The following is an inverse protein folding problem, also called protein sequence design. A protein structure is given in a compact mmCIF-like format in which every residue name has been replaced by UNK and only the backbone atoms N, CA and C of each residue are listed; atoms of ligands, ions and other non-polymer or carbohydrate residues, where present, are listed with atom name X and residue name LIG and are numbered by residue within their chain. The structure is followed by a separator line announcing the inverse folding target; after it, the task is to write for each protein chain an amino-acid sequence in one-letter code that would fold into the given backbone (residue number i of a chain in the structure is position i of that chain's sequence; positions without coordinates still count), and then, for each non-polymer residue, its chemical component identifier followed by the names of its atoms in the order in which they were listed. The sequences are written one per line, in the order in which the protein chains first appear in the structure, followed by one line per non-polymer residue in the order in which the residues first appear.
data_IF_758342422283
#
_entry.id   IF_758342422283
#
_cell.length_a   1.000
_cell.length_b   1.000
_cell.length_c   1.000
_cell.angle_alpha   90.00
_cell.angle_beta   90.00
_cell.angle_gamma   90.00
#
_symmetry.space_group_name_H-M   'P 1'
#
loop_
_entity.id
_entity.type
_entity.pdbx_description
1 polymer ?
#
# COMPACT_ATOMS: atom_id res chain seq x y z
N UNK A 1 -14.41 15.72 -25.59
CA UNK A 1 -14.67 14.88 -24.54
C UNK A 1 -13.80 14.84 -23.41
N UNK A 2 -13.75 15.43 -21.78
CA UNK A 2 -13.03 15.58 -20.93
C UNK A 2 -13.21 13.97 -20.56
N UNK A 3 -11.97 13.57 -20.79
CA UNK A 3 -11.57 12.02 -20.35
C UNK A 3 -11.03 12.11 -18.89
N UNK A 4 -12.27 12.04 -18.26
CA UNK A 4 -12.24 11.86 -16.45
C UNK A 4 -11.96 10.54 -16.38
N UNK A 5 -10.28 10.47 -16.31
CA UNK A 5 -9.91 9.29 -15.59
C UNK A 5 -10.02 9.66 -14.51
N UNK A 6 -10.08 8.47 -14.06
CA UNK A 6 -9.96 7.96 -11.98
C UNK A 6 -9.03 7.57 -12.18
N UNK A 7 -8.77 7.40 -10.89
CA UNK A 7 -7.57 6.10 -10.05
C UNK A 7 -8.07 6.21 -8.64
N UNK A 8 -8.38 5.24 -8.08
CA UNK A 8 -8.25 4.91 -6.92
C UNK A 8 -6.96 4.56 -6.39
N UNK A 9 -6.55 5.07 -5.32
CA UNK A 9 -5.63 5.22 -4.21
C UNK A 9 -5.37 4.43 -3.08
N UNK A 10 -6.52 4.25 -2.59
CA UNK A 10 -6.70 3.67 -1.49
C UNK A 10 -7.70 1.53 -1.42
N UNK A 11 -6.80 1.10 -1.66
CA UNK A 11 -7.51 -0.19 -2.29
C UNK A 11 -7.01 -1.57 -1.06
N UNK A 12 -7.63 -2.67 -0.70
CA UNK A 12 -7.07 -3.82 -0.13
C UNK A 12 -7.66 -4.67 -1.10
N UNK A 13 -6.68 -5.68 -1.29
CA UNK A 13 -6.82 -6.86 -1.61
C UNK A 13 -6.65 -8.07 -0.77
N UNK A 14 -7.03 -9.44 -1.32
CA UNK A 14 -6.72 -10.73 -0.88
C UNK A 14 -5.58 -10.90 0.35
N UNK A 15 -4.66 -10.02 0.42
CA UNK A 15 -3.75 -9.82 1.55
C UNK A 15 -4.41 -9.10 2.58
N UNK A 16 -5.36 -8.45 2.72
CA UNK A 16 -6.38 -7.57 3.93
C UNK A 16 -7.37 -8.30 4.06
N UNK A 17 -7.12 -9.74 5.47
CA UNK A 17 -7.55 -10.45 5.78
C UNK A 17 -8.89 -10.29 6.25
N UNK A 18 -9.00 -9.09 6.63
CA UNK A 18 -10.21 -8.73 7.99
C UNK A 18 -11.53 -8.13 7.00
N UNK A 19 -11.02 -7.37 5.79
CA UNK A 19 -11.99 -6.65 5.41
C UNK A 19 -11.67 -6.72 3.49
N UNK A 20 -10.57 -7.24 3.16
CA UNK A 20 -10.18 -7.37 1.87
C UNK A 20 -10.43 -9.00 0.97
N UNK A 21 -11.45 -8.84 0.10
CA UNK A 21 -12.00 -9.56 -1.02
C UNK A 21 -11.26 -9.68 -2.47
N UNK A 22 -10.88 -8.71 -2.18
CA UNK A 22 -10.43 -7.89 -4.49
C UNK A 22 -9.31 -9.08 -4.52
N UNK A 23 -9.58 -9.57 -5.39
CA UNK A 23 -8.59 -10.45 -6.20
C UNK A 23 -7.42 -9.67 -6.91
N UNK A 24 -6.24 -9.97 -6.95
CA UNK A 24 -5.09 -8.96 -7.62
C UNK A 24 -5.10 -8.57 -9.12
N UNK A 25 -5.41 -10.29 -9.78
CA UNK A 25 -6.29 -10.04 -10.93
C UNK A 25 -7.21 -9.49 -11.53
N UNK A 26 -8.51 -9.74 -10.82
CA UNK A 26 -9.62 -9.35 -10.95
C UNK A 26 -9.10 -7.98 -10.93
N UNK A 27 -8.99 -6.95 -9.86
CA UNK A 27 -8.30 -5.79 -9.72
C UNK A 27 -8.13 -4.95 -11.01
N UNK A 28 -6.85 -5.60 -11.84
CA UNK A 28 -6.53 -4.98 -12.47
C UNK A 28 -7.25 -5.42 -14.21
N UNK A 29 -7.97 -6.57 -13.90
CA UNK A 29 -8.95 -6.44 -15.52
C UNK A 29 -9.97 -5.40 -14.92
N UNK A 30 -10.52 -5.41 -13.84
CA UNK A 30 -11.93 -4.38 -13.78
C UNK A 30 -11.25 -3.05 -14.37
N UNK A 31 -10.40 -2.49 -14.10
CA UNK A 31 -9.41 -1.26 -14.29
C UNK A 31 -9.36 -1.18 -15.85
N UNK A 32 -8.74 -2.42 -16.62
CA UNK A 32 -8.98 -2.24 -17.73
C UNK A 32 -10.25 -2.28 -18.72
N UNK A 33 -11.66 -3.00 -18.25
CA UNK A 33 -12.70 -2.70 -18.05
C UNK A 33 -13.04 -1.28 -18.63
N UNK A 34 -12.36 -0.84 -16.90
CA UNK A 34 -13.48 0.86 -16.62
C UNK A 34 -12.82 1.98 -17.68
N UNK A 35 -11.35 1.52 -17.97
CA UNK A 35 -10.46 2.66 -18.99
C UNK A 35 -9.71 2.92 -17.71
N UNK A 36 -9.05 3.01 -16.53
CA UNK A 36 -8.43 3.67 -15.81
C UNK A 36 -7.29 3.37 -15.78
N UNK A 37 -6.36 4.67 -16.01
CA UNK A 37 -5.18 4.57 -16.13
C UNK A 37 -4.00 4.09 -14.80
N UNK A 38 -4.57 4.06 -14.29
CA UNK A 38 -4.08 3.56 -13.12
C UNK A 38 -4.82 2.86 -11.42
N UNK A 39 -4.11 2.09 -10.52
CA UNK A 39 -4.45 1.48 -9.46
C UNK A 39 -3.90 1.71 -8.66
N UNK A 40 -3.80 2.19 -7.10
CA UNK A 40 -3.07 1.70 -6.28
C UNK A 40 -3.29 0.25 -5.25
N UNK A 41 -2.24 -0.62 -4.57
CA UNK A 41 -2.55 -1.05 -3.62
C UNK A 41 -2.24 -1.19 -2.38
N UNK A 42 -3.18 -0.67 -1.70
CA UNK A 42 -2.29 -0.61 -0.27
C UNK A 42 -3.50 -1.06 0.90
N UNK A 43 -2.78 -2.87 0.98
CA UNK A 43 -3.18 -3.01 2.40
C UNK A 43 -2.81 -2.97 3.65
N UNK A 44 -3.31 -3.56 4.27
CA UNK A 44 -3.22 -3.43 5.89
C UNK A 44 -2.32 -4.00 6.58
N UNK A 45 -0.84 -3.01 6.18
CA UNK A 45 0.35 -3.44 7.34
C UNK A 45 0.79 -4.41 6.49
N UNK A 46 0.82 -4.76 5.33
CA UNK A 46 1.89 -5.47 4.74
C UNK A 46 2.15 -5.60 3.12
N UNK A 47 2.69 -5.94 2.51
CA UNK A 47 2.87 -5.73 0.98
C UNK A 47 2.99 -6.95 0.48
N UNK A 48 2.12 -8.10 0.42
CA UNK A 48 2.54 -9.58 0.68
C UNK A 48 2.13 -10.04 -1.13
N UNK A 49 1.41 -9.11 -1.78
CA UNK A 49 0.25 -8.75 -2.96
C UNK A 49 1.42 -8.01 -3.77
N UNK A 50 2.38 -7.25 -3.65
CA UNK A 50 2.93 -6.13 -4.50
C UNK A 50 3.57 -6.60 -5.52
N UNK A 51 3.99 -7.92 -5.83
CA UNK A 51 4.73 -8.25 -6.82
C UNK A 51 3.83 -8.97 -7.74
N UNK A 52 3.04 -9.40 -7.67
CA UNK A 52 1.51 -10.42 -7.97
C UNK A 52 1.03 -9.01 -8.70
N UNK A 53 0.03 -7.99 -8.33
CA UNK A 53 0.02 -6.96 -8.51
C UNK A 53 0.57 -6.01 -9.64
N UNK A 54 1.74 -5.83 -9.16
CA UNK A 54 2.71 -4.90 -10.30
C UNK A 54 2.56 -6.14 -11.59
N UNK A 55 3.23 -7.44 -11.74
CA UNK A 55 3.17 -7.72 -13.03
C UNK A 55 1.38 -7.88 -13.68
N UNK A 56 0.03 -8.19 -13.12
CA UNK A 56 -1.38 -8.33 -13.02
C UNK A 56 -1.23 -7.05 -13.72
N UNK A 57 -1.17 -5.53 -13.27
CA UNK A 57 -1.06 -3.87 -13.99
C UNK A 57 0.00 -4.00 -15.12
N UNK A 58 0.50 -4.78 -14.94
CA UNK A 58 1.95 -4.36 -16.22
C UNK A 58 1.41 -5.46 -17.45
N UNK A 59 0.88 -6.73 -17.02
CA UNK A 59 -0.32 -7.48 -18.43
C UNK A 59 -1.38 -6.59 -19.23
N UNK A 60 -1.98 -5.47 -18.27
CA UNK A 60 -3.14 -4.62 -18.78
C UNK A 60 -2.49 -3.43 -19.32
N UNK A 61 -1.40 -3.12 -19.19
CA UNK A 61 -0.88 -1.56 -19.51
C UNK A 61 -1.66 -0.56 -18.49
N UNK A 62 -1.96 -0.91 -17.25
CA UNK A 62 -2.12 -0.29 -16.12
C UNK A 62 -0.95 -0.03 -15.58
N UNK A 63 -0.56 0.89 -15.06
CA UNK A 63 0.18 1.85 -14.14
C UNK A 63 -0.01 1.38 -12.99
N UNK A 64 0.58 0.42 -12.10
CA UNK A 64 0.96 -0.01 -10.54
C UNK A 64 1.36 1.06 -9.79
N UNK A 65 0.42 1.17 -8.91
CA UNK A 65 0.86 2.34 -7.84
C UNK A 65 0.67 1.30 -6.55
N UNK A 66 2.03 1.42 -5.33
CA UNK A 66 2.46 0.51 -4.80
C UNK A 66 2.52 1.31 -3.51
N UNK A 67 1.71 0.50 -2.63
CA UNK A 67 1.32 1.44 -1.20
C UNK A 67 1.06 0.77 0.03
N UNK A 68 1.08 1.08 0.95
CA UNK A 68 0.71 0.60 2.67
C UNK A 68 -0.25 1.18 3.73
N UNK A 69 -1.35 0.75 3.92
CA UNK A 69 -1.86 0.77 5.02
C UNK A 69 -1.13 0.84 6.78
N UNK A 70 -0.69 2.02 6.69
CA UNK A 70 -0.06 1.45 7.97
C UNK A 70 -0.86 1.88 9.14
N UNK A 71 -0.28 1.41 10.47
CA UNK A 71 -0.75 1.57 11.53
C UNK A 71 -0.36 2.54 12.72
N UNK A 72 -0.60 3.56 13.34
CA UNK A 72 -0.28 4.95 13.69
C UNK A 72 -0.41 4.89 15.04
N UNK A 73 0.45 4.45 15.97
CA UNK A 73 0.25 4.19 17.68
C UNK A 73 0.07 6.11 18.24
N UNK A 74 -0.85 6.25 19.06
CA UNK A 74 -1.06 7.57 19.29
C UNK A 74 -0.36 7.87 20.16
N UNK A 75 0.26 7.48 20.38
CA UNK A 75 1.30 8.10 21.46
C UNK A 75 2.80 7.61 20.93
N UNK A 76 3.36 6.37 21.38
CA UNK A 76 4.39 5.88 21.07
C UNK A 76 4.47 4.62 20.58
N UNK A 77 5.45 3.93 19.45
CA UNK A 77 5.13 2.81 18.87
C UNK A 77 5.97 1.64 20.25
N UNK A 78 6.65 1.93 21.17
CA UNK A 78 6.83 0.97 21.90
C UNK A 78 6.03 0.97 22.89
N UNK A 79 5.27 1.82 23.38
CA UNK A 79 4.18 1.99 23.99
C UNK A 79 3.02 0.41 23.66
N UNK A 80 3.14 -0.64 24.67
CA UNK A 80 1.90 -1.37 24.43
C UNK A 80 0.87 -1.48 25.25
N UNK A 81 -0.20 -0.31 25.53
CA UNK A 81 -0.64 -0.42 26.12
C UNK A 81 -2.57 -0.70 25.24
N UNK A 82 -3.18 -1.92 25.94
CA UNK A 82 -4.15 -2.74 25.16
C UNK A 82 -5.51 -1.63 25.05
N UNK A 83 -5.74 -0.78 25.43
CA UNK A 83 -6.34 0.35 25.66
C UNK A 83 -6.65 1.40 24.32
N UNK A 84 -5.20 1.43 23.98
CA UNK A 84 -4.78 2.03 22.75
C UNK A 84 -5.33 1.40 21.46
N UNK A 85 -6.58 2.26 20.74
CA UNK A 85 -6.51 2.56 19.20
C UNK A 85 -5.82 3.30 18.58
N UNK A 86 -5.23 2.92 17.35
CA UNK A 86 -4.42 3.47 16.43
C UNK A 86 -5.59 3.60 15.07
N UNK A 87 -4.19 4.73 15.07
CA UNK A 87 -4.92 5.37 13.44
C UNK A 87 -4.50 4.68 12.28
N UNK A 88 -5.00 4.73 11.18
CA UNK A 88 -4.39 4.31 9.87
C UNK A 88 -3.99 5.55 8.45
N UNK A 89 -3.00 5.29 8.23
CA UNK A 89 -2.00 5.88 7.34
C UNK A 89 -1.92 5.64 6.39
N UNK A 90 -2.89 5.84 5.14
CA UNK A 90 -1.91 5.31 3.81
C UNK A 90 -0.92 6.17 3.29
N UNK A 91 -0.12 5.27 2.85
CA UNK A 91 1.22 5.62 2.31
C UNK A 91 1.28 5.33 0.74
N UNK A 92 1.69 6.17 -0.02
CA UNK A 92 2.40 5.61 -1.73
C UNK A 92 3.74 5.82 -1.46
N UNK A 93 4.57 4.67 -2.83
CA UNK A 93 5.85 4.87 -2.74
C UNK A 93 5.52 5.66 -3.89
N UNK A 94 6.88 6.94 -4.22
CA UNK A 94 6.89 7.78 -5.22
C UNK A 94 8.16 7.26 -6.10
N UNK A 95 8.88 6.09 -5.67
CA UNK A 95 9.89 5.13 -6.30
C UNK A 95 10.22 4.46 -5.71
N UNK A 96 11.05 3.57 -6.41
CA UNK A 96 12.11 2.67 -6.18
C UNK A 96 12.80 2.85 -4.63
N UNK A 97 13.10 4.00 -4.57
CA UNK A 97 13.85 4.22 -3.28
C UNK A 97 13.38 4.65 -1.92
N UNK A 98 11.94 5.16 -2.43
CA UNK A 98 10.81 5.72 -1.48
C UNK A 98 10.61 3.97 -0.95
N UNK A 99 10.38 3.21 -1.79
CA UNK A 99 9.53 1.60 -1.58
C UNK A 99 10.60 1.08 -0.30
N UNK A 100 11.97 0.67 -0.58
CA UNK A 100 13.23 0.02 -0.30
C UNK A 100 13.80 0.82 0.79
N UNK A 101 14.14 1.92 0.83
CA UNK A 101 15.09 2.49 1.95
C UNK A 101 14.37 4.01 2.34
N UNK A 102 13.33 4.59 1.92
CA UNK A 102 12.77 5.78 2.87
C UNK A 102 11.11 5.46 3.12
N UNK A 103 11.22 5.14 4.11
CA UNK A 103 9.79 5.74 4.46
C UNK A 103 9.39 7.13 4.70
N UNK A 104 8.60 7.91 4.36
CA UNK A 104 7.98 9.18 4.12
C UNK A 104 8.10 9.73 5.99
N UNK A 105 7.92 8.10 6.68
CA UNK A 105 7.87 9.16 8.47
C UNK A 105 9.22 9.12 8.96
N UNK A 106 9.12 10.22 9.44
CA UNK A 106 10.62 10.17 10.35
C UNK A 106 10.54 8.85 11.50
N UNK A 107 9.51 8.43 11.45
CA UNK A 107 8.97 7.28 12.98
C UNK A 107 10.13 5.67 11.97
N UNK A 108 10.36 5.62 10.92
CA UNK A 108 10.90 4.75 10.01
C UNK A 108 12.10 4.96 9.86
N UNK A 109 12.47 5.77 9.93
CA UNK A 109 14.11 6.78 9.92
C UNK A 109 14.93 6.03 11.32
N UNK A 110 14.22 6.34 12.19
CA UNK A 110 14.52 5.70 13.73
C UNK A 110 14.38 3.89 13.55
N UNK A 111 13.53 3.16 13.02
CA UNK A 111 14.04 1.89 12.38
C UNK A 111 14.99 1.24 11.40
N UNK A 112 15.33 2.66 11.03
CA UNK A 112 16.95 1.96 10.29
C UNK A 112 18.18 2.20 10.91
N UNK A 113 18.05 2.64 12.03
CA UNK A 113 18.64 2.89 12.95
C UNK A 113 19.04 2.01 14.37
N UNK A 114 18.62 0.66 13.91
CA UNK A 114 18.60 -1.06 15.01
C UNK A 114 19.78 -1.10 13.93
N UNK A 115 20.79 -1.16 15.50
CA UNK A 115 22.46 -2.00 15.11
C UNK A 115 21.81 -3.43 14.46
N UNK A 116 22.05 -3.40 13.28
CA UNK A 116 21.91 -5.63 12.93
C UNK A 116 23.25 -5.85 13.87
N UNK A 117 22.48 -6.07 15.16
CA UNK A 117 23.50 -6.79 16.63
C UNK A 117 23.16 -8.27 16.50
N UNK A 118 24.06 -8.92 15.84
CA UNK A 118 24.56 -10.51 15.23
C UNK A 118 23.37 -10.91 15.86
#
# INVERSE_FOLDING_TARGET
MTDKSFVHLHNHSEFSFIDGSSLLPSMASICDELNMPAIALTDHGNMYGAVDFYNACKNKNIKPIIGCEFYVAPKSRFEKDPSYTYDHLTVIAKNNNCLLYTSPSPRDRTRSRMPSSA
#
